data_IF_008534006146
#
_entry.id   IF_008534006146
#
_cell.length_a   1.000
_cell.length_b   1.000
_cell.length_c   1.000
_cell.angle_alpha   90.00
_cell.angle_beta   90.00
_cell.angle_gamma   90.00
#
_symmetry.space_group_name_H-M   'P 1'
#
loop_
_entity.id
_entity.type
_entity.pdbx_description
1 polymer ?
#
# COMPACT_ATOMS: atom_id res chain seq x y z
N UNK A 1 2.81 9.79 4.00
CA UNK A 1 2.67 9.63 2.95
C UNK A 1 4.27 9.99 1.85
N UNK A 2 4.38 9.73 0.96
CA UNK A 2 5.03 10.43 0.00
C UNK A 2 4.92 11.72 -0.71
N UNK A 3 5.38 12.50 -0.88
CA UNK A 3 5.07 13.54 -1.47
C UNK A 3 5.06 13.73 -3.05
N UNK A 4 4.59 14.54 -3.78
CA UNK A 4 4.58 14.97 -5.29
C UNK A 4 6.25 15.97 -5.26
N UNK A 5 6.16 16.46 -6.41
CA UNK A 5 7.22 17.16 -6.62
C UNK A 5 6.15 19.01 -6.70
N UNK A 6 5.12 18.35 -6.67
CA UNK A 6 4.28 20.04 -6.06
C UNK A 6 3.94 20.03 -4.52
N UNK A 7 4.61 18.81 -4.02
CA UNK A 7 3.72 18.91 -2.48
C UNK A 7 2.81 18.16 -2.26
N UNK A 8 2.48 17.66 -2.67
CA UNK A 8 0.74 17.14 -2.27
C UNK A 8 1.10 15.12 -1.78
N UNK A 9 0.25 14.99 -0.83
CA UNK A 9 0.32 13.94 0.25
C UNK A 9 -0.04 12.70 -1.01
N UNK A 10 0.73 11.78 -1.37
CA UNK A 10 0.68 10.74 -2.21
C UNK A 10 -0.07 9.14 -1.30
N UNK A 11 -0.31 8.26 -1.74
CA UNK A 11 0.12 6.96 -1.87
C UNK A 11 0.87 6.70 -2.89
N UNK A 12 1.97 5.51 -2.85
CA UNK A 12 2.71 5.34 -3.45
C UNK A 12 3.24 4.05 -3.23
N UNK A 13 3.35 3.20 -4.21
CA UNK A 13 3.72 1.91 -4.43
C UNK A 13 4.65 1.72 -5.15
N UNK A 14 5.87 1.00 -4.61
CA UNK A 14 7.01 -0.31 -5.39
C UNK A 14 7.06 -1.54 -5.71
N UNK A 15 6.70 -1.67 -6.66
CA UNK A 15 6.91 -3.28 -6.97
C UNK A 15 8.22 -3.55 -7.39
N UNK A 16 9.40 -4.17 -6.76
CA UNK A 16 10.43 -4.69 -7.28
C UNK A 16 10.91 -5.82 -7.71
N UNK A 17 10.74 -6.05 -8.83
CA UNK A 17 11.54 -7.55 -9.65
C UNK A 17 12.90 -7.60 -10.27
N UNK A 18 13.51 -7.05 -9.29
CA UNK A 18 14.99 -6.55 -9.98
C UNK A 18 15.06 -5.46 -10.40
N UNK A 19 14.50 -4.40 -11.36
CA UNK A 19 14.10 -2.94 -10.97
C UNK A 19 12.75 -2.56 -10.35
N UNK A 20 12.48 -1.81 -10.13
CA UNK A 20 11.75 -1.04 -9.29
C UNK A 20 10.96 -0.21 -10.17
N UNK A 21 9.56 -0.64 -9.96
CA UNK A 21 8.38 -0.06 -10.82
C UNK A 21 7.41 0.95 -9.56
N UNK A 22 7.64 2.11 -9.94
CA UNK A 22 6.90 2.67 -9.07
C UNK A 22 5.29 3.06 -9.43
N UNK A 23 4.61 3.45 -8.52
CA UNK A 23 3.26 4.08 -9.15
C UNK A 23 2.55 4.79 -8.08
N UNK A 24 2.07 6.20 -8.72
CA UNK A 24 1.71 7.25 -7.83
C UNK A 24 0.00 7.45 -8.04
N UNK A 25 -0.26 7.14 -7.07
CA UNK A 25 -2.08 7.68 -6.26
C UNK A 25 -2.53 8.80 -7.09
N UNK A 26 -3.48 9.66 -6.56
CA UNK A 26 -4.03 10.44 -6.66
C UNK A 26 -3.45 11.17 -4.89
N UNK A 27 -3.73 12.75 -5.27
CA UNK A 27 -3.44 13.67 -3.92
C UNK A 27 -4.52 13.14 -3.10
N UNK A 28 -4.17 13.61 -1.50
CA UNK A 28 -4.74 12.44 -0.34
C UNK A 28 -5.38 14.06 0.71
N UNK A 29 -6.32 14.42 0.46
CA UNK A 29 -6.47 15.60 1.65
C UNK A 29 -6.27 14.88 3.28
N UNK A 30 -5.72 15.38 3.75
CA UNK A 30 -5.45 14.96 6.00
C UNK A 30 -3.66 14.52 5.34
N UNK A 31 -4.24 14.14 6.90
CA UNK A 31 -2.26 13.35 7.36
C UNK A 31 -2.49 11.70 7.74
N UNK A 32 -3.54 11.16 7.59
CA UNK A 32 -3.46 9.70 7.74
C UNK A 32 -4.17 8.77 6.49
N UNK A 33 -4.11 8.15 6.62
CA UNK A 33 -4.51 7.24 5.81
C UNK A 33 -4.85 5.29 6.28
N UNK A 34 -5.48 4.52 6.39
CA UNK A 34 -5.86 3.10 6.12
C UNK A 34 -5.30 3.02 4.51
N UNK A 35 -4.05 1.26 4.96
CA UNK A 35 -4.04 0.94 4.11
C UNK A 35 -4.09 -0.97 4.13
N UNK A 36 -3.94 -1.19 3.16
CA UNK A 36 -4.43 -2.99 3.22
C UNK A 36 -3.76 -3.57 2.28
N UNK A 37 -3.23 -4.80 2.39
CA UNK A 37 -2.72 -5.84 1.46
C UNK A 37 -3.31 -6.97 1.37
N UNK A 38 -3.44 -7.34 0.23
CA UNK A 38 -4.26 -8.68 0.04
C UNK A 38 -3.42 -9.38 -0.91
N UNK A 39 -3.61 -11.27 -0.92
CA UNK A 39 -3.16 -11.88 -1.33
C UNK A 39 -4.09 -12.86 -1.85
N UNK A 40 -4.04 -13.54 -3.24
CA UNK A 40 -5.18 -14.19 -3.44
C UNK A 40 -4.43 -14.99 -4.87
N UNK A 41 -4.32 -16.03 -4.61
CA UNK A 41 -3.62 -16.76 -5.19
C UNK A 41 -1.94 -16.24 -5.71
N UNK A 42 -1.93 -16.51 -7.23
CA UNK A 42 -0.68 -15.60 -7.22
C UNK A 42 -0.11 -13.92 -7.58
N UNK A 43 -1.76 -13.33 -7.31
CA UNK A 43 -1.72 -11.85 -7.33
C UNK A 43 -1.60 -11.10 -5.84
N UNK A 44 -0.98 -10.22 -5.90
CA UNK A 44 -1.33 -9.05 -4.39
C UNK A 44 -1.91 -8.01 -4.90
N UNK A 45 -3.26 -7.40 -4.44
CA UNK A 45 -3.86 -6.54 -4.24
C UNK A 45 -3.18 -5.15 -3.25
N UNK A 46 -2.76 -4.09 -3.64
CA UNK A 46 -3.07 -2.72 -2.51
C UNK A 46 -3.83 -1.86 -2.90
N UNK A 47 -4.59 -1.56 -1.62
CA UNK A 47 -5.60 -1.03 -1.43
C UNK A 47 -5.47 0.54 -0.03
N UNK A 48 -6.28 1.39 -0.37
CA UNK A 48 -6.70 2.27 0.38
C UNK A 48 -7.52 3.13 0.54
N UNK A 49 -7.67 3.62 1.99
CA UNK A 49 -9.12 3.95 2.10
C UNK A 49 -9.10 5.26 3.22
N UNK A 50 -9.59 6.30 2.60
CA UNK A 50 -9.62 7.33 3.71
C UNK A 50 -10.58 7.56 4.95
N UNK A 51 -11.31 6.58 5.08
CA UNK A 51 -12.48 6.50 6.08
C UNK A 51 -12.32 4.88 6.76
N UNK A 52 -11.86 4.09 6.12
CA UNK A 52 -11.56 2.82 7.19
C UNK A 52 -12.78 1.91 6.15
N UNK A 53 -13.45 2.17 5.53
CA UNK A 53 -14.98 1.95 4.91
C UNK A 53 -14.89 1.22 3.68
N UNK A 54 -14.51 2.28 2.86
CA UNK A 54 -14.74 2.23 0.95
C UNK A 54 -13.03 2.03 0.94
N UNK A 55 -12.61 1.19 0.31
CA UNK A 55 -11.23 1.07 -0.36
C UNK A 55 -10.69 1.20 -1.49
N UNK A 56 -9.88 2.23 -2.10
CA UNK A 56 -9.77 2.48 -3.31
C UNK A 56 -8.57 1.45 -3.61
N UNK A 57 -8.90 0.73 -4.75
CA UNK A 57 -7.61 -0.16 -5.45
C UNK A 57 -6.64 0.83 -6.15
N UNK A 58 -5.22 0.53 -5.37
CA UNK A 58 -4.13 1.83 -5.41
C UNK A 58 -3.38 0.16 -6.89
N UNK A 59 -2.96 -0.83 -6.52
CA UNK A 59 -2.50 -1.58 -7.62
C UNK A 59 -2.45 -3.04 -7.40
N UNK A 60 -2.29 -4.07 -8.58
CA UNK A 60 -3.08 -5.34 -8.43
C UNK A 60 -1.05 -5.77 -9.38
N UNK A 61 -0.73 -6.52 -8.90
CA UNK A 61 0.44 -7.72 -9.31
C UNK A 61 0.51 -8.25 -8.99
N UNK A 62 1.94 -9.25 -9.58
CA UNK A 62 2.65 -10.22 -8.74
C UNK A 62 3.77 -10.13 -8.42
N UNK A 63 4.77 -10.75 -7.56
CA UNK A 63 6.22 -11.02 -7.64
C UNK A 63 6.79 -12.20 -8.15
N UNK A 64 7.95 -12.32 -8.26
CA UNK A 64 8.80 -13.14 -9.25
C UNK A 64 8.42 -14.79 -8.89
N UNK A 65 8.46 -14.70 -7.76
CA UNK A 65 7.92 -16.35 -7.02
C UNK A 65 6.73 -16.34 -6.04
N UNK A 66 5.52 -16.54 -6.63
CA UNK A 66 3.84 -15.84 -6.35
C UNK A 66 3.69 -17.15 -5.53
N UNK A 67 4.38 -18.26 -5.10
CA UNK A 67 4.54 -19.09 -4.19
C UNK A 67 5.18 -18.92 -3.21
N UNK A 68 6.34 -18.41 -3.29
CA UNK A 68 7.32 -17.76 -1.94
C UNK A 68 6.29 -17.48 -0.73
N UNK A 69 6.62 -18.29 0.44
CA UNK A 69 6.45 -17.32 1.78
C UNK A 69 6.30 -15.72 1.78
N UNK A 70 5.59 -15.13 1.74
CA UNK A 70 5.63 -14.18 2.43
C UNK A 70 5.72 -13.09 3.22
N UNK A 71 6.42 -11.91 3.83
CA UNK A 71 6.75 -11.41 5.05
C UNK A 71 5.82 -9.68 4.53
N UNK A 72 5.18 -9.55 5.60
CA UNK A 72 4.39 -8.10 5.94
C UNK A 72 4.67 -7.36 7.20
N UNK A 73 5.09 -6.00 6.74
CA UNK A 73 5.38 -5.42 8.19
C UNK A 73 5.55 -4.12 7.86
N UNK A 74 5.51 -2.90 8.78
CA UNK A 74 5.55 -1.44 8.92
C UNK A 74 6.81 -1.17 8.76
N UNK A 75 7.34 -0.36 7.52
CA UNK A 75 8.27 0.88 7.50
C UNK A 75 8.31 2.23 7.11
N UNK A 76 8.82 2.73 8.08
CA UNK A 76 9.27 4.60 8.04
C UNK A 76 10.62 4.62 7.65
N UNK A 77 10.80 5.67 6.26
CA UNK A 77 12.00 5.90 6.01
C UNK A 77 11.83 7.56 5.63
N UNK A 78 13.19 7.95 6.06
CA UNK A 78 13.42 9.54 5.52
C UNK A 78 14.75 9.36 4.71
N UNK A 79 14.84 9.32 3.45
CA UNK A 79 15.43 9.28 2.75
C UNK A 79 16.51 10.56 2.06
N UNK A 80 15.68 11.64 2.84
CA UNK A 80 16.61 13.11 2.41
C UNK A 80 16.51 13.98 3.77
N UNK A 81 16.11 13.67 4.89
CA UNK A 81 15.92 13.90 5.87
C UNK A 81 16.79 13.55 7.46
N UNK A 82 16.53 14.61 8.35
CA UNK A 82 17.45 13.99 9.35
C UNK A 82 16.25 12.29 10.20
N UNK A 83 14.74 12.97 10.06
CA UNK A 83 13.95 11.72 10.94
C UNK A 83 12.99 11.89 10.41
N UNK A 84 11.87 10.68 10.32
CA UNK A 84 10.83 10.58 9.92
C UNK A 84 9.67 9.89 11.05
N UNK A 85 8.44 9.94 11.95
CA UNK A 85 7.69 9.51 12.55
C UNK A 85 6.62 9.29 11.95
N UNK A 86 6.42 7.83 11.85
CA UNK A 86 5.08 7.37 11.42
C UNK A 86 4.45 6.46 12.94
N UNK A 87 2.84 6.77 12.73
CA UNK A 87 2.22 6.31 14.19
C UNK A 87 1.40 4.57 13.46
N UNK A 88 1.48 3.70 13.66
CA UNK A 88 1.02 2.70 13.19
C UNK A 88 -0.13 2.18 14.16
N UNK A 89 -1.04 2.22 13.80
CA UNK A 89 -2.67 1.89 14.70
C UNK A 89 -3.40 0.79 13.56
N UNK A 90 -4.48 0.23 14.42
CA UNK A 90 -5.05 -0.56 13.97
C UNK A 90 -5.07 -1.59 12.64
N UNK A 91 -3.94 -2.28 13.47
CA UNK A 91 -3.22 -3.94 12.57
C UNK A 91 -4.33 -4.93 13.01
N UNK A 92 -4.68 -5.45 11.54
CA UNK A 92 -5.34 -6.60 12.13
C UNK A 92 -4.31 -7.29 10.95
N UNK A 93 -4.40 -9.15 10.87
CA UNK A 93 -4.25 -10.01 10.09
C UNK A 93 -5.75 -10.79 10.04
N UNK A 94 -6.28 -11.03 8.96
CA UNK A 94 -7.29 -12.18 8.72
C UNK A 94 -6.94 -13.10 7.40
N UNK A 95 -7.34 -13.91 7.80
CA UNK A 95 -7.27 -15.22 6.32
C UNK A 95 -8.21 -15.08 6.00
N UNK A 96 -8.52 -14.10 5.51
CA UNK A 96 -9.67 -13.96 4.46
C UNK A 96 -9.31 -13.50 2.59
N UNK A 97 -10.16 -14.18 1.86
CA UNK A 97 -9.83 -14.10 0.30
C UNK A 97 -11.00 -12.63 -0.44
N UNK A 98 -10.50 -12.07 -0.60
CA UNK A 98 -11.07 -10.58 -1.39
C UNK A 98 -11.97 -11.60 -2.27
N UNK A 99 -13.41 -11.40 -2.86
CA UNK A 99 -14.30 -11.85 -4.08
C UNK A 99 -13.69 -10.91 -5.20
N UNK A 100 -13.76 -9.85 -5.67
CA UNK A 100 -13.50 -8.68 -6.16
C UNK A 100 -12.89 -7.77 -5.43
N UNK A 101 -11.20 -7.86 -5.83
CA UNK A 101 -10.90 -6.32 -5.06
C UNK A 101 -11.04 -5.00 -5.95
N UNK A 102 -11.61 -5.05 -6.69
CA UNK A 102 -12.69 -4.09 -7.02
C UNK A 102 -13.57 -3.55 -6.78
N UNK A 103 -14.84 -4.05 -5.94
CA UNK A 103 -15.75 -3.87 -5.56
C UNK A 103 -15.88 -2.79 -4.66
N UNK A 104 -14.54 -2.75 -3.40
CA UNK A 104 -14.33 -1.27 -2.56
C UNK A 104 -15.12 -1.50 -1.15
N UNK A 105 -14.62 -3.17 -0.74
CA UNK A 105 -15.23 -3.40 0.39
C UNK A 105 -13.72 -3.92 0.92
#
# INVERSE_FOLDING_TARGET
FELSPEGNALVVSVVTRGVSDDANGQPIEGDAVHLRVSKFGSAIAFHYSLDGERWTLHRIFCLREPSAPISAGFLAQCPTGEACRADFSCISFVEKKLCDPRDGS
#
